data_IF_643924708086
#
_entry.id   IF_643924708086
#
_cell.length_a   1.000
_cell.length_b   1.000
_cell.length_c   1.000
_cell.angle_alpha   90.00
_cell.angle_beta   90.00
_cell.angle_gamma   90.00
#
_symmetry.space_group_name_H-M   'P 1'
#
loop_
_entity.id
_entity.type
_entity.pdbx_description
1 polymer ?
#
# COMPACT_ATOMS: atom_id res chain seq x y z
N UNK A 1 -13.75 27.09 44.60
CA UNK A 1 -14.37 26.26 44.82
C UNK A 1 -14.22 24.82 43.22
N UNK A 2 -13.74 23.51 43.46
CA UNK A 2 -13.56 22.17 42.83
C UNK A 2 -12.40 21.69 42.10
N UNK A 3 -11.78 21.02 42.98
CA UNK A 3 -10.30 20.10 42.52
C UNK A 3 -11.98 19.04 42.02
N UNK A 4 -10.92 18.76 40.64
CA UNK A 4 -11.54 17.44 39.87
C UNK A 4 -10.00 16.48 39.66
N UNK A 5 -9.99 15.38 40.37
CA UNK A 5 -9.07 14.39 40.95
C UNK A 5 -9.22 13.37 39.76
N UNK A 6 -7.86 13.29 38.70
CA UNK A 6 -7.51 12.01 37.86
C UNK A 6 -7.04 10.90 38.68
N UNK A 7 -7.96 9.93 38.38
CA UNK A 7 -7.47 8.19 38.99
C UNK A 7 -6.47 8.00 37.66
N UNK A 8 -5.09 7.89 38.67
CA UNK A 8 -4.21 6.65 38.11
C UNK A 8 -4.05 5.30 36.96
N UNK A 9 -3.04 5.37 36.36
CA UNK A 9 -2.19 5.08 35.87
C UNK A 9 -2.52 3.31 35.74
N UNK A 10 -2.65 2.53 35.32
CA UNK A 10 -2.47 1.12 34.73
C UNK A 10 -1.38 1.00 33.61
N UNK A 11 -0.28 0.30 34.33
CA UNK A 11 0.69 -0.19 33.64
C UNK A 11 0.63 -1.88 33.54
N UNK A 12 0.67 -2.23 32.56
CA UNK A 12 0.16 -3.39 32.08
C UNK A 12 1.55 -4.25 31.32
N UNK A 13 2.40 -4.31 31.66
CA UNK A 13 3.62 -4.86 30.57
C UNK A 13 3.89 -6.49 30.77
N UNK A 14 3.36 -7.01 29.74
CA UNK A 14 3.44 -8.31 29.61
C UNK A 14 4.72 -8.81 28.37
N UNK A 15 5.59 -9.26 28.23
CA UNK A 15 6.52 -9.83 27.89
C UNK A 15 6.33 -11.29 27.43
N UNK A 16 6.20 -12.00 27.15
CA UNK A 16 6.70 -13.50 26.60
C UNK A 16 7.74 -13.44 25.25
N UNK A 17 8.64 -14.22 25.51
CA UNK A 17 9.18 -14.68 24.37
C UNK A 17 9.37 -15.99 24.62
N UNK A 18 9.22 -16.63 23.65
CA UNK A 18 9.51 -18.24 23.58
C UNK A 18 9.06 -18.23 22.20
N UNK A 19 10.17 -19.03 21.35
CA UNK A 19 11.20 -19.81 21.77
C UNK A 19 11.78 -20.40 20.21
N UNK A 20 13.11 -20.75 20.57
CA UNK A 20 14.03 -21.29 19.50
C UNK A 20 13.70 -22.85 18.84
N UNK A 21 13.90 -23.18 17.41
CA UNK A 21 13.88 -24.48 17.41
C UNK A 21 14.74 -24.27 15.64
N UNK A 22 15.91 -25.08 15.62
CA UNK A 22 16.40 -24.96 14.30
C UNK A 22 16.27 -26.53 13.97
N UNK A 23 17.20 -26.51 12.21
CA UNK A 23 16.80 -27.96 12.25
C UNK A 23 16.28 -28.42 10.89
N UNK A 24 17.12 -28.51 9.56
CA UNK A 24 16.50 -29.10 8.63
C UNK A 24 17.44 -29.22 6.99
N UNK A 25 18.63 -29.66 7.23
CA UNK A 25 18.96 -30.05 5.87
C UNK A 25 18.89 -30.53 5.00
N UNK A 26 18.39 -30.47 4.16
CA UNK A 26 18.78 -31.56 2.70
C UNK A 26 18.71 -30.93 1.25
N UNK A 27 20.11 -30.66 0.55
CA UNK A 27 20.06 -30.56 -0.84
C UNK A 27 19.39 -31.86 -1.54
N UNK A 28 18.42 -31.54 -2.97
CA UNK A 28 19.37 -31.76 -4.53
C UNK A 28 19.51 -31.10 -5.40
N UNK A 29 20.56 -31.37 -6.23
CA UNK A 29 20.79 -31.39 -7.49
C UNK A 29 20.11 -31.19 -8.75
N UNK A 30 19.93 -30.09 -9.57
CA UNK A 30 19.14 -30.72 -11.07
C UNK A 30 19.97 -29.69 -11.97
N UNK A 31 21.02 -30.00 -12.25
CA UNK A 31 21.84 -29.89 -13.52
C UNK A 31 20.47 -29.34 -14.73
N UNK A 32 20.61 -28.43 -15.70
CA UNK A 32 20.13 -28.27 -16.83
C UNK A 32 20.52 -27.16 -17.69
N UNK A 33 21.54 -27.64 -18.23
CA UNK A 33 21.93 -27.81 -20.03
C UNK A 33 22.06 -26.41 -20.56
N UNK A 34 22.98 -25.37 -20.88
CA UNK A 34 22.66 -24.31 -21.85
C UNK A 34 22.52 -24.71 -23.34
N UNK A 35 21.74 -24.57 -24.12
CA UNK A 35 21.36 -24.11 -25.39
C UNK A 35 22.34 -23.31 -26.17
N UNK A 36 23.14 -23.06 -27.17
CA UNK A 36 22.82 -21.75 -27.76
C UNK A 36 23.00 -22.00 -29.15
N UNK A 37 22.84 -21.11 -29.91
CA UNK A 37 22.73 -20.71 -31.59
C UNK A 37 21.53 -20.82 -32.45
N UNK A 38 21.36 -20.15 -33.66
CA UNK A 38 21.66 -18.95 -33.60
C UNK A 38 20.75 -17.62 -34.53
N UNK A 39 21.49 -16.71 -34.83
CA UNK A 39 21.10 -15.25 -35.57
C UNK A 39 19.67 -15.44 -36.36
N UNK A 40 18.63 -14.72 -36.36
CA UNK A 40 18.13 -14.47 -37.85
C UNK A 40 18.18 -12.63 -38.14
N UNK A 41 18.98 -11.71 -38.82
CA UNK A 41 18.08 -10.54 -38.85
C UNK A 41 17.28 -10.12 -39.91
N UNK A 42 16.04 -9.59 -39.68
CA UNK A 42 15.53 -8.81 -40.69
C UNK A 42 15.10 -7.44 -40.42
N UNK A 43 15.19 -6.69 -40.78
CA UNK A 43 14.95 -5.45 -40.85
C UNK A 43 13.20 -4.80 -41.37
N UNK A 44 12.18 -4.27 -40.80
CA UNK A 44 11.59 -3.75 -41.95
C UNK A 44 10.37 -2.55 -40.97
N UNK A 45 10.62 -1.37 -40.82
CA UNK A 45 10.19 -0.21 -40.86
C UNK A 45 8.90 -0.63 -41.32
N UNK A 46 7.92 -0.44 -40.27
CA UNK A 46 6.86 1.05 -40.83
C UNK A 46 5.62 1.24 -39.93
N UNK A 47 5.42 2.66 -39.47
CA UNK A 47 4.61 3.49 -38.97
C UNK A 47 3.24 3.34 -38.41
N UNK A 48 2.58 3.48 -37.69
CA UNK A 48 1.32 4.87 -37.33
C UNK A 48 1.87 4.64 -35.84
N UNK A 49 1.70 6.12 -35.09
CA UNK A 49 1.06 6.82 -34.34
C UNK A 49 -0.19 6.29 -33.63
N UNK A 50 -0.25 5.59 -32.99
CA UNK A 50 -2.36 5.53 -32.53
C UNK A 50 -2.24 6.57 -31.67
N UNK A 51 -3.10 7.36 -31.49
CA UNK A 51 -3.84 8.60 -30.72
C UNK A 51 -3.95 8.34 -29.30
N UNK A 52 -2.82 9.53 -28.76
CA UNK A 52 -3.36 9.80 -27.12
C UNK A 52 -5.16 9.83 -27.01
N UNK A 53 -5.66 8.81 -26.64
CA UNK A 53 -7.13 8.32 -26.25
C UNK A 53 -6.78 8.71 -24.61
N UNK A 54 -6.76 10.13 -23.90
CA UNK A 54 -6.97 10.20 -22.60
C UNK A 54 -8.24 9.44 -22.10
N UNK A 55 -7.98 8.68 -20.92
CA UNK A 55 -9.60 7.92 -20.50
C UNK A 55 -10.19 8.84 -19.53
N UNK A 56 -10.91 9.44 -20.08
CA UNK A 56 -12.61 10.67 -19.67
C UNK A 56 -12.72 9.31 -18.39
N UNK A 57 -12.16 10.59 -17.19
CA UNK A 57 -12.11 10.65 -15.75
C UNK A 57 -13.29 10.49 -15.55
N UNK A 58 -14.46 9.53 -14.82
CA UNK A 58 -15.43 9.22 -14.65
C UNK A 58 -15.38 9.47 -12.65
N UNK A 59 -15.65 10.89 -12.74
CA UNK A 59 -15.81 11.47 -11.66
C UNK A 59 -17.28 11.04 -11.16
N UNK A 60 -17.23 10.27 -10.65
CA UNK A 60 -18.43 9.69 -9.65
C UNK A 60 -18.09 10.98 -8.43
N UNK A 61 -18.91 11.91 -8.61
CA UNK A 61 -19.14 12.93 -6.96
C UNK A 61 -19.74 11.96 -5.99
N UNK A 62 -18.86 11.89 -4.63
CA UNK A 62 -19.58 11.25 -3.86
C UNK A 62 -18.80 12.00 -2.86
N UNK A 63 -20.61 12.54 -2.50
CA UNK A 63 -21.17 13.61 -1.81
C UNK A 63 -20.65 13.09 -0.10
N UNK A 64 -20.06 11.86 0.15
CA UNK A 64 -19.04 11.93 1.50
C UNK A 64 -17.78 12.07 1.12
N UNK A 65 -16.81 13.20 2.02
CA UNK A 65 -15.66 13.26 2.23
C UNK A 65 -14.59 11.80 2.53
N UNK A 66 -14.90 11.36 1.13
CA UNK A 66 -13.72 9.89 1.23
C UNK A 66 -12.30 10.52 1.69
N UNK A 67 -11.96 10.09 2.84
CA UNK A 67 -10.38 9.93 3.85
C UNK A 67 -9.17 9.91 2.79
N UNK A 68 -9.61 8.91 1.40
CA UNK A 68 -8.53 7.91 0.45
C UNK A 68 -8.71 8.58 -0.95
N UNK A 69 -7.94 9.37 -1.64
CA UNK A 69 -7.86 9.50 -3.41
C UNK A 69 -7.99 8.59 -3.86
N UNK A 70 -8.88 8.39 -5.05
CA UNK A 70 -8.65 7.37 -6.22
C UNK A 70 -7.74 7.94 -6.82
N UNK A 71 -6.78 7.94 -7.57
CA UNK A 71 -5.63 7.89 -8.36
C UNK A 71 -5.99 7.68 -9.94
N UNK A 72 -6.31 6.49 -9.66
CA UNK A 72 -6.82 5.67 -11.07
C UNK A 72 -8.01 4.80 -10.68
N UNK A 73 -8.65 4.20 -11.62
CA UNK A 73 -9.27 2.57 -11.57
C UNK A 73 -9.85 2.43 -12.87
N UNK A 74 -9.24 1.52 -12.91
CA UNK A 74 -9.53 0.84 -14.83
C UNK A 74 -9.68 -0.62 -14.59
N UNK A 75 -9.86 -1.77 -15.46
CA UNK A 75 -10.81 -3.30 -15.47
C UNK A 75 -9.47 -3.62 -14.71
N UNK A 76 -8.12 -3.78 -15.03
CA UNK A 76 -6.67 -4.36 -14.55
C UNK A 76 -6.44 -3.56 -13.18
N UNK A 77 -6.41 -2.22 -12.92
CA UNK A 77 -6.13 -1.57 -11.70
C UNK A 77 -6.22 -0.95 -11.41
N UNK A 78 -6.90 -0.56 -9.52
CA UNK A 78 -7.06 0.33 -9.02
C UNK A 78 -5.63 1.21 -8.47
N UNK A 79 -5.48 2.19 -7.98
CA UNK A 79 -4.84 2.94 -7.38
C UNK A 79 -5.47 3.96 -6.14
N UNK A 80 -4.65 3.74 -5.16
CA UNK A 80 -5.24 4.86 -4.15
C UNK A 80 -4.11 5.40 -3.72
N UNK A 81 -4.20 6.84 -3.39
CA UNK A 81 -3.28 7.18 -2.87
C UNK A 81 -3.49 8.20 -1.39
N UNK A 82 -2.75 8.48 -0.19
CA UNK A 82 -3.36 9.18 0.71
C UNK A 82 -1.84 10.17 1.04
N UNK A 83 -2.10 11.41 1.21
CA UNK A 83 -1.13 12.40 2.12
C UNK A 83 -1.22 12.30 3.19
N UNK A 84 0.00 13.21 3.65
CA UNK A 84 0.15 12.91 5.06
C UNK A 84 -1.39 13.61 6.11
N UNK A 85 -1.93 14.76 5.59
CA UNK A 85 -3.23 15.04 6.17
C UNK A 85 -4.31 14.24 6.05
N UNK A 86 -4.65 13.22 5.13
CA UNK A 86 -5.53 11.99 4.86
C UNK A 86 -4.93 10.94 5.79
N UNK A 87 -3.60 10.60 5.65
CA UNK A 87 -3.51 9.28 6.64
C UNK A 87 -3.83 9.69 8.20
N UNK A 88 -3.56 11.62 8.59
CA UNK A 88 -3.87 11.70 9.57
C UNK A 88 -5.52 11.26 10.08
N UNK A 89 -6.30 11.99 9.28
CA UNK A 89 -8.16 12.10 9.15
C UNK A 89 -7.97 10.52 8.98
N UNK A 90 -7.63 9.62 8.33
CA UNK A 90 -7.95 8.40 8.39
C UNK A 90 -7.64 7.10 9.42
N UNK A 91 -6.52 7.62 10.06
CA UNK A 91 -5.73 6.72 11.65
C UNK A 91 -6.44 7.44 12.68
N UNK A 92 -6.86 8.38 12.61
CA UNK A 92 -6.91 9.64 13.21
C UNK A 92 -5.46 9.91 14.55
N UNK A 93 -4.49 9.55 14.20
CA UNK A 93 -3.81 10.10 14.36
C UNK A 93 -2.52 11.18 13.99
N UNK A 94 -1.72 12.27 14.42
CA UNK A 94 -1.18 12.91 13.79
C UNK A 94 0.42 12.31 12.84
N UNK A 95 0.54 12.54 12.08
CA UNK A 95 1.35 11.94 11.23
C UNK A 95 2.56 12.53 11.60
N UNK A 96 2.91 13.41 11.71
CA UNK A 96 3.77 14.17 12.19
C UNK A 96 5.18 13.68 13.53
N UNK A 97 3.98 14.10 14.76
CA UNK A 97 4.24 13.46 15.90
C UNK A 97 4.17 11.66 16.37
N UNK A 98 4.05 10.57 15.12
CA UNK A 98 3.36 9.56 15.78
C UNK A 98 4.10 8.26 15.51
N UNK A 99 4.55 7.58 15.87
CA UNK A 99 5.85 6.20 15.59
C UNK A 99 4.75 5.64 14.48
N UNK A 100 5.84 5.09 13.16
CA UNK A 100 5.68 4.92 11.68
C UNK A 100 4.97 3.76 11.97
N UNK A 101 5.38 3.22 13.05
CA UNK A 101 4.38 1.38 13.37
C UNK A 101 3.26 1.92 13.84
N UNK A 102 3.08 2.67 14.60
CA UNK A 102 1.27 2.55 15.19
C UNK A 102 0.85 3.43 13.91
N UNK A 103 1.28 3.99 13.01
CA UNK A 103 0.71 4.40 11.76
C UNK A 103 0.32 3.21 10.73
N UNK A 104 0.87 2.51 11.04
CA UNK A 104 0.88 1.38 10.05
C UNK A 104 0.10 -0.05 10.99
N UNK A 105 0.19 0.34 12.10
CA UNK A 105 -0.90 -0.73 12.58
C UNK A 105 -2.48 -0.14 12.58
N UNK A 106 -2.45 0.86 12.73
CA UNK A 106 -3.85 1.58 12.26
C UNK A 106 -4.26 1.71 10.75
N UNK A 107 -3.47 1.65 9.53
CA UNK A 107 -3.65 1.49 8.19
C UNK A 107 -3.63 -0.22 8.23
N UNK A 108 -3.40 -0.82 8.84
CA UNK A 108 -3.72 -2.27 8.89
C UNK A 108 -5.23 -2.52 9.09
N UNK A 109 -5.46 -1.82 9.95
CA UNK A 109 -7.23 -2.05 9.79
C UNK A 109 -8.05 -2.06 9.23
N UNK A 110 -8.68 -3.40 8.80
CA UNK A 110 -9.61 -3.42 7.76
C UNK A 110 -10.78 -2.89 7.86
N UNK A 111 -11.39 -2.51 8.93
CA UNK A 111 -12.77 -1.71 9.45
C UNK A 111 -12.73 -0.42 8.90
N UNK A 112 -11.57 -0.03 8.98
CA UNK A 112 -11.25 1.70 8.37
C UNK A 112 -11.53 1.85 6.95
N UNK A 113 -10.53 0.83 6.31
CA UNK A 113 -10.84 0.79 4.66
C UNK A 113 -12.19 0.03 4.32
N UNK A 114 -13.00 -0.72 5.05
CA UNK A 114 -14.66 -1.09 4.65
C UNK A 114 -14.86 0.00 4.77
N UNK A 115 -14.48 1.67 6.08
CA UNK A 115 -15.83 2.43 5.95
C UNK A 115 -15.49 3.65 4.58
N UNK A 116 -14.91 3.80 3.88
CA UNK A 116 -14.46 4.18 2.62
C UNK A 116 -15.26 3.40 1.48
N UNK A 117 -16.52 4.13 1.05
CA UNK A 117 -16.95 3.77 -0.14
C UNK A 117 -15.99 3.15 -1.53
N UNK A 118 -15.07 4.21 -1.74
CA UNK A 118 -14.18 3.77 -2.64
C UNK A 118 -13.35 2.79 -2.21
N UNK A 119 -13.09 2.13 -1.32
CA UNK A 119 -11.90 0.67 -0.71
C UNK A 119 -12.89 0.39 -0.56
N UNK A 120 -13.94 -0.05 -0.15
CA UNK A 120 -14.46 -0.82 0.50
C UNK A 120 -14.73 -2.44 0.16
N UNK A 121 -14.57 -2.84 -1.01
CA UNK A 121 -14.21 -3.40 -2.27
C UNK A 121 -13.27 -4.36 -2.13
N UNK A 122 -11.89 -3.52 -2.00
CA UNK A 122 -10.71 -4.22 -1.51
C UNK A 122 -9.90 -4.08 -0.23
N UNK A 123 -10.58 -3.71 0.87
CA UNK A 123 -10.35 -3.44 2.65
C UNK A 123 -10.00 -4.56 2.82
N UNK A 124 -10.21 -5.72 2.98
CA UNK A 124 -8.90 -6.95 3.11
C UNK A 124 -7.60 -7.08 2.44
N UNK A 125 -7.63 -6.89 0.90
CA UNK A 125 -6.48 -6.94 0.56
C UNK A 125 -5.80 -6.11 0.85
N UNK A 126 -5.81 -4.56 0.66
CA UNK A 126 -5.24 -3.62 1.23
C UNK A 126 -4.73 -3.26 3.13
N UNK A 127 -5.78 -4.00 3.66
CA UNK A 127 -5.13 -4.29 5.43
C UNK A 127 -4.44 -5.67 5.22
N UNK A 128 -4.50 -6.61 4.55
CA UNK A 128 -3.45 -7.53 4.47
C UNK A 128 -2.00 -7.33 3.80
N UNK A 129 -1.94 -6.80 2.85
CA UNK A 129 -0.92 -5.80 2.36
C UNK A 129 -0.15 -5.32 3.03
N UNK A 130 -0.60 -4.28 3.64
CA UNK A 130 0.15 -3.14 4.89
C UNK A 130 0.45 -4.06 5.93
N UNK A 131 0.40 -5.17 6.35
CA UNK A 131 0.59 -5.89 7.24
C UNK A 131 1.49 -6.35 6.78
N UNK A 132 1.38 -7.57 5.20
CA UNK A 132 2.60 -8.50 4.63
C UNK A 132 3.78 -7.54 4.28
N UNK A 133 3.70 -6.28 3.97
CA UNK A 133 4.16 -5.50 3.21
C UNK A 133 5.01 -4.07 4.22
N UNK A 134 4.50 -4.59 5.48
CA UNK A 134 4.82 -3.08 6.55
C UNK A 134 6.68 -2.64 6.90
N UNK A 135 7.42 -3.11 5.78
CA UNK A 135 8.50 -2.73 5.44
C UNK A 135 8.84 -1.46 4.38
N UNK A 136 7.96 -1.85 3.55
CA UNK A 136 7.38 -0.99 2.08
C UNK A 136 6.90 0.38 2.79
N UNK A 137 5.82 0.08 3.43
CA UNK A 137 4.64 1.37 4.02
C UNK A 137 5.80 1.75 5.05
N UNK A 138 6.68 1.06 5.96
CA UNK A 138 7.49 2.02 6.49
C UNK A 138 8.45 3.29 5.81
N UNK A 139 8.66 2.67 4.58
CA UNK A 139 9.95 3.42 4.06
C UNK A 139 9.01 4.43 3.39
N UNK A 140 7.13 3.68 2.82
CA UNK A 140 6.84 5.41 2.06
C UNK A 140 6.79 6.48 3.32
N UNK A 141 5.89 5.74 4.83
CA UNK A 141 6.14 6.66 5.09
C UNK A 141 7.11 7.56 5.81
N UNK A 142 8.37 7.04 5.38
CA UNK A 142 9.76 7.81 6.14
C UNK A 142 9.52 9.13 4.71
N UNK A 143 9.28 8.61 3.80
CA UNK A 143 9.34 8.93 2.37
C UNK A 143 8.71 10.27 2.63
N UNK A 144 7.48 10.31 2.82
CA UNK A 144 6.48 10.80 3.34
C UNK A 144 6.94 12.12 4.28
N UNK A 145 7.77 11.78 5.20
CA UNK A 145 8.26 12.45 6.61
C UNK A 145 9.38 13.70 5.50
N UNK A 146 9.99 13.15 4.46
CA UNK A 146 11.17 13.76 3.90
C UNK A 146 10.37 14.97 2.67
N UNK A 147 9.77 14.76 2.11
CA UNK A 147 8.95 15.42 1.05
C UNK A 147 7.80 15.26 1.44
N UNK A 148 7.50 16.41 1.56
CA UNK A 148 5.91 17.05 1.27
C UNK A 148 4.74 16.68 -0.12
N UNK A 149 5.73 16.38 -0.73
CA UNK A 149 4.68 15.51 -2.54
C UNK A 149 4.67 14.59 -2.29
N UNK A 150 5.40 13.44 -1.49
CA UNK A 150 5.60 12.04 -1.50
C UNK A 150 3.79 11.53 -0.76
N UNK A 151 3.26 10.63 -1.44
CA UNK A 151 1.88 10.14 -1.02
C UNK A 151 2.17 8.32 -1.03
N UNK A 152 1.44 8.02 0.42
CA UNK A 152 1.36 6.86 0.13
C UNK A 152 0.67 6.22 -0.79
N UNK A 153 1.07 5.04 -2.08
CA UNK A 153 0.42 4.56 -2.70
C UNK A 153 0.08 2.81 -2.47
N UNK A 154 -1.31 2.58 -2.50
CA UNK A 154 -1.78 1.49 -2.89
C UNK A 154 -2.49 0.92 -3.85
N UNK A 155 -1.55 -0.04 -4.54
CA UNK A 155 -1.84 -0.57 -5.57
C UNK A 155 -2.61 -1.97 -6.27
N UNK A 156 -3.81 -1.56 -6.21
CA UNK A 156 -4.50 -2.96 -6.67
C UNK A 156 -5.09 -3.61 -7.73
N UNK A 157 -4.23 -4.52 -8.11
CA UNK A 157 -3.75 -5.26 -9.61
C UNK A 157 -4.84 -6.48 -9.47
N UNK A 158 -5.42 -6.49 -10.93
CA UNK A 158 -6.78 -7.51 -11.18
C UNK A 158 -6.48 -8.11 -12.34
N UNK A 159 -6.14 -9.12 -12.02
CA UNK A 159 -5.74 -10.16 -13.49
C UNK A 159 -6.68 -11.69 -12.90
N UNK A 160 -6.66 -12.64 -14.11
CA UNK A 160 -7.64 -13.66 -14.33
C UNK A 160 -7.65 -14.59 -13.61
N UNK A 161 -6.94 -14.61 -12.68
CA UNK A 161 -6.61 -15.83 -11.56
C UNK A 161 -6.43 -14.80 -10.17
N UNK A 162 -5.94 -13.69 -9.99
CA UNK A 162 -6.21 -13.49 -8.60
C UNK A 162 -6.01 -11.51 -8.67
N UNK A 163 -6.43 -11.20 -7.95
CA UNK A 163 -6.51 -10.00 -6.91
C UNK A 163 -5.36 -9.39 -6.04
N UNK A 164 -4.82 -8.78 -6.01
CA UNK A 164 -3.32 -8.39 -5.71
C UNK A 164 -3.47 -7.01 -4.74
N UNK A 165 -2.54 -6.51 -3.63
CA UNK A 165 -3.15 -4.97 -3.54
C UNK A 165 -1.39 -5.20 -2.58
N UNK A 166 -0.68 -3.83 -3.17
CA UNK A 166 0.88 -3.75 -3.07
C UNK A 166 0.76 -2.58 -2.27
N UNK A 167 1.84 -2.09 -1.74
CA UNK A 167 2.20 -0.58 -1.15
C UNK A 167 3.58 -0.22 -1.46
N UNK A 168 3.08 1.13 -1.78
CA UNK A 168 4.73 1.71 -2.70
C UNK A 168 4.33 3.33 -1.59
N UNK A 169 5.35 4.33 -2.53
CA UNK A 169 5.48 5.91 -2.31
C UNK A 169 5.19 6.11 -3.78
N UNK A 170 4.41 7.28 -4.03
CA UNK A 170 4.50 8.11 -5.29
C UNK A 170 4.59 9.75 -5.16
N UNK A 171 5.31 10.10 -5.86
CA UNK A 171 5.67 11.48 -5.98
C UNK A 171 4.89 12.21 -6.90
N UNK A 172 4.44 12.87 -6.58
CA UNK A 172 3.45 14.16 -7.68
C UNK A 172 4.35 14.66 -8.32
N UNK A 173 4.82 14.80 -9.89
CA UNK A 173 5.69 14.75 -11.03
C UNK A 173 4.94 16.14 -11.60
N UNK A 174 5.11 17.11 -10.90
CA UNK A 174 4.66 18.45 -11.17
C UNK A 174 5.83 19.62 -11.48
#
# INVERSE_FOLDING_TARGET
MKRLAFPALGIGLALALQGCAAGGTAEPTATTTVTASPTDAADNTSASPSEEQAPAASVSESTAKEAVTTAYDESRRTVFTLDAAQISSFTGLDFSSTEQSELIDRLSEQSRWESQSNTKKYAQLIASAMTKESDSARDALREMNKDERAKLRVYVSHNQHATVAHIGVTHDDK
#
